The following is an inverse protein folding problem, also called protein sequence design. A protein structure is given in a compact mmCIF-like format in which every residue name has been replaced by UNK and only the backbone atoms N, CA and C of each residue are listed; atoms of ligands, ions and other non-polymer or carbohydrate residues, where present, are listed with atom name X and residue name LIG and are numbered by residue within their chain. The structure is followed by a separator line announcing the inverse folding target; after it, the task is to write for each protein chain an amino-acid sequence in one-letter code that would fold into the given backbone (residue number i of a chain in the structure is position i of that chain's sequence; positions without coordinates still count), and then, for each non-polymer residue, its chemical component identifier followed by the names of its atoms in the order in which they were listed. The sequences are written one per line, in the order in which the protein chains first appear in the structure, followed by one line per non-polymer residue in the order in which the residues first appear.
data_IF_858383560248
#
_entry.id   IF_858383560248
#
_cell.length_a   1.000
_cell.length_b   1.000
_cell.length_c   1.000
_cell.angle_alpha   90.00
_cell.angle_beta   90.00
_cell.angle_gamma   90.00
#
_symmetry.space_group_name_H-M   'P 1'
#
loop_
_entity.id
_entity.type
_entity.pdbx_description
1 polymer ?
#
# COMPACT_ATOMS: atom_id res chain seq x y z
N UNK A 1 13.78 30.82 21.04
CA UNK A 1 14.65 29.39 20.43
C UNK A 1 13.91 28.51 19.57
N UNK A 2 14.40 28.43 18.28
CA UNK A 2 13.65 28.24 16.63
C UNK A 2 13.90 26.35 17.16
N UNK A 3 12.70 25.69 17.52
CA UNK A 3 13.07 23.94 17.09
C UNK A 3 13.06 23.82 15.86
N UNK A 4 13.82 23.24 15.56
CA UNK A 4 13.32 22.81 13.95
C UNK A 4 12.13 21.60 13.50
N UNK A 5 11.73 21.81 12.41
CA UNK A 5 10.40 20.45 11.86
C UNK A 5 11.40 19.18 11.38
N UNK A 6 12.16 18.57 12.04
CA UNK A 6 12.88 17.44 11.53
C UNK A 6 12.82 16.22 12.17
N UNK A 7 11.64 15.75 13.17
CA UNK A 7 11.12 14.99 14.05
C UNK A 7 10.11 14.43 13.12
N UNK A 8 10.23 13.45 11.89
CA UNK A 8 9.23 12.69 11.93
C UNK A 8 8.38 11.70 12.74
N UNK A 9 6.94 12.45 13.03
CA UNK A 9 6.18 11.96 13.98
C UNK A 9 5.68 10.93 13.98
N UNK A 10 6.26 9.78 14.75
CA UNK A 10 6.19 8.36 15.13
C UNK A 10 4.86 8.32 15.81
N UNK A 11 3.76 8.49 15.25
CA UNK A 11 2.42 8.45 16.19
C UNK A 11 1.62 6.72 15.59
N UNK A 12 1.01 6.70 16.88
CA UNK A 12 -0.26 4.79 16.69
C UNK A 12 -1.21 5.88 16.32
N UNK A 13 -1.54 4.98 14.52
CA UNK A 13 -3.04 5.64 13.82
C UNK A 13 -4.36 5.45 15.01
N UNK A 14 -3.90 4.76 15.86
CA UNK A 14 -5.45 4.68 16.80
C UNK A 14 -5.44 5.74 17.72
N UNK A 15 -4.65 6.40 17.94
CA UNK A 15 -4.58 8.12 18.07
C UNK A 15 -5.01 9.11 17.84
N UNK A 16 -4.91 8.37 16.30
CA UNK A 16 -5.90 10.10 15.37
C UNK A 16 -7.41 9.98 15.56
N UNK A 17 -7.53 10.59 15.58
CA UNK A 17 -9.36 11.05 15.70
C UNK A 17 -9.54 12.12 14.72
N UNK A 18 -10.29 11.66 13.35
CA UNK A 18 -11.20 12.36 12.63
C UNK A 18 -11.82 13.51 13.28
N UNK A 19 -12.39 14.56 13.33
CA UNK A 19 -13.07 15.65 13.61
C UNK A 19 -14.26 16.07 12.96
N UNK A 20 -13.31 16.34 11.32
CA UNK A 20 -14.11 17.02 10.06
C UNK A 20 -13.42 16.80 8.89
N UNK A 21 -14.52 16.34 8.28
CA UNK A 21 -13.67 16.45 6.44
C UNK A 21 -13.87 17.98 6.31
N UNK A 22 -12.80 18.38 5.83
CA UNK A 22 -12.21 19.73 5.14
C UNK A 22 -12.35 20.03 3.96
N UNK A 23 -11.74 19.48 3.12
CA UNK A 23 -12.01 19.48 2.05
C UNK A 23 -11.80 18.09 0.98
N UNK A 24 -12.20 17.84 -0.03
CA UNK A 24 -12.69 16.61 -0.80
C UNK A 24 -11.95 16.60 -2.48
N UNK A 25 -11.53 16.14 -2.84
CA UNK A 25 -11.39 15.96 -3.95
C UNK A 25 -11.06 14.45 -4.63
N UNK A 26 -10.86 14.18 -6.11
CA UNK A 26 -10.89 13.29 -6.67
C UNK A 26 -9.47 12.87 -6.75
N UNK A 27 -8.75 13.50 -6.09
CA UNK A 27 -7.12 13.28 -5.61
C UNK A 27 -7.02 13.24 -3.98
N UNK A 28 -7.19 13.84 -3.62
CA UNK A 28 -7.11 13.88 -1.84
C UNK A 28 -8.64 14.13 -0.98
N UNK A 29 -8.30 13.51 0.37
CA UNK A 29 -9.23 13.69 1.30
C UNK A 29 -8.25 14.99 2.13
N UNK A 30 -9.22 16.33 2.76
CA UNK A 30 -8.16 16.55 3.75
C UNK A 30 -9.37 16.71 4.75
N UNK A 31 -8.86 15.78 5.95
CA UNK A 31 -10.14 15.93 7.78
C UNK A 31 -8.96 16.91 8.70
N UNK A 32 -10.19 17.47 9.30
CA UNK A 32 -9.57 17.83 10.61
C UNK A 32 -9.31 16.92 11.25
N UNK A 33 -8.21 16.66 12.07
CA UNK A 33 -7.55 15.69 13.01
C UNK A 33 -7.30 15.92 14.62
N UNK A 34 -7.88 15.25 15.55
CA UNK A 34 -6.97 15.26 16.68
C UNK A 34 -6.02 14.37 17.07
N UNK A 35 -5.03 14.74 17.20
CA UNK A 35 -3.82 13.68 17.73
C UNK A 35 -2.68 14.18 19.01
N UNK A 36 -3.08 13.61 20.19
CA UNK A 36 -2.25 14.11 21.36
C UNK A 36 -3.17 15.17 21.60
N UNK A 37 -4.39 15.48 21.58
CA UNK A 37 -5.29 16.85 21.91
C UNK A 37 -4.72 18.12 21.18
N UNK A 38 -4.13 18.30 19.86
CA UNK A 38 -4.26 18.81 19.66
C UNK A 38 -4.40 18.41 18.38
N UNK A 39 -4.77 19.72 17.15
CA UNK A 39 -5.00 19.97 16.09
C UNK A 39 -4.45 19.75 15.07
N UNK A 40 -4.59 18.95 13.94
CA UNK A 40 -3.78 18.79 12.53
C UNK A 40 -4.72 18.92 11.58
N UNK A 41 -4.21 18.86 10.18
CA UNK A 41 -4.45 18.53 9.04
C UNK A 41 -4.01 17.26 8.63
N UNK A 42 -4.94 16.15 8.10
CA UNK A 42 -4.20 15.29 7.24
C UNK A 42 -4.70 15.26 5.97
N UNK A 43 -4.08 15.09 5.17
CA UNK A 43 -4.19 14.52 4.00
C UNK A 43 -4.04 13.20 3.91
N UNK A 44 -5.07 12.40 3.20
CA UNK A 44 -5.33 11.46 2.84
C UNK A 44 -5.33 10.92 1.17
N UNK A 45 -4.40 10.10 0.61
CA UNK A 45 -4.25 10.36 -0.23
C UNK A 45 -3.48 8.84 -1.20
N UNK A 46 -4.33 8.24 -2.14
CA UNK A 46 -4.30 6.99 -2.25
C UNK A 46 -5.80 6.25 -2.64
N UNK A 47 -5.53 4.91 -3.65
CA UNK A 47 -6.92 4.15 -4.29
C UNK A 47 -8.17 4.32 -3.62
N UNK A 48 -8.59 5.06 -3.87
CA UNK A 48 -10.58 4.97 -3.25
C UNK A 48 -11.12 3.54 -3.65
N UNK A 49 -11.33 3.51 -2.50
CA UNK A 49 -12.36 2.03 -2.96
C UNK A 49 -13.93 2.55 -2.81
N UNK A 50 -14.41 2.73 -4.28
CA UNK A 50 -15.36 3.27 -4.78
C UNK A 50 -17.35 2.52 -4.48
N UNK A 51 -16.40 1.26 -4.28
CA UNK A 51 -17.79 0.08 -3.81
C UNK A 51 -17.62 -1.57 -4.08
N UNK A 52 -18.52 -2.30 -4.21
CA UNK A 52 -18.68 -3.74 -4.49
C UNK A 52 -19.81 -4.02 -5.19
N UNK A 53 -19.49 -5.07 -5.98
CA UNK A 53 -20.85 -5.57 -7.04
C UNK A 53 -20.72 -7.10 -6.60
N UNK A 54 -21.86 -7.31 -5.80
CA UNK A 54 -22.48 -8.25 -5.25
C UNK A 54 -22.97 -9.49 -6.54
N UNK A 55 -22.61 -10.72 -6.30
CA UNK A 55 -23.03 -11.21 -7.47
C UNK A 55 -23.28 -11.09 -9.34
N UNK A 56 -21.92 -10.39 -9.55
CA UNK A 56 -21.87 -10.24 -11.56
C UNK A 56 -21.78 -10.99 -12.16
N UNK A 57 -23.10 -10.39 -13.09
CA UNK A 57 -23.38 -11.31 -14.23
C UNK A 57 -22.29 -11.22 -15.20
N UNK A 58 -21.27 -12.88 -15.39
CA UNK A 58 -20.34 -12.92 -16.44
C UNK A 58 -20.70 -12.57 -17.61
N UNK A 59 -21.83 -12.96 -17.96
CA UNK A 59 -22.40 -12.89 -20.01
C UNK A 59 -22.27 -11.58 -20.15
N UNK A 60 -22.16 -10.49 -19.58
CA UNK A 60 -22.61 -8.66 -19.59
C UNK A 60 -21.40 -8.62 -20.09
N UNK A 61 -20.17 -9.17 -19.53
CA UNK A 61 -19.06 -8.78 -19.52
C UNK A 61 -17.78 -9.91 -20.40
N UNK A 62 -18.39 -10.86 -21.34
CA UNK A 62 -17.95 -11.72 -22.35
C UNK A 62 -16.79 -10.46 -23.70
N UNK A 63 -15.54 -10.63 -23.73
CA UNK A 63 -15.30 -12.39 -23.37
C UNK A 63 -14.54 -12.53 -21.75
N UNK A 64 -14.42 -11.29 -21.19
CA UNK A 64 -13.53 -10.96 -20.36
C UNK A 64 -13.59 -11.93 -19.17
N UNK A 65 -14.88 -12.54 -18.63
CA UNK A 65 -15.09 -12.84 -17.49
C UNK A 65 -15.84 -14.54 -17.70
N UNK A 66 -15.38 -15.12 -19.07
CA UNK A 66 -15.83 -16.62 -19.43
C UNK A 66 -15.69 -17.30 -18.48
N UNK A 67 -15.07 -17.18 -17.94
CA UNK A 67 -14.23 -18.53 -17.04
C UNK A 67 -15.02 -18.42 -15.79
N UNK A 68 -15.99 -17.53 -14.94
CA UNK A 68 -17.09 -16.87 -14.24
C UNK A 68 -18.35 -18.24 -15.03
N UNK A 69 -18.21 -18.26 -16.01
CA UNK A 69 -20.07 -18.55 -16.49
C UNK A 69 -20.19 -19.95 -16.43
N UNK A 70 -19.67 -20.83 -15.53
CA UNK A 70 -20.29 -21.95 -15.02
C UNK A 70 -19.90 -22.34 -13.24
N UNK A 71 -19.87 -21.19 -13.25
CA UNK A 71 -19.48 -21.18 -11.21
C UNK A 71 -20.73 -21.02 -10.35
N UNK A 72 -21.36 -21.60 -9.74
CA UNK A 72 -22.62 -21.89 -8.90
C UNK A 72 -23.10 -20.55 -8.26
N UNK A 73 -21.99 -19.68 -8.20
CA UNK A 73 -22.68 -18.11 -7.52
C UNK A 73 -21.64 -17.64 -8.78
N UNK A 74 -22.18 -16.77 -8.67
CA UNK A 74 -21.64 -15.37 -9.48
C UNK A 74 -20.63 -14.50 -8.79
N UNK A 75 -19.31 -14.13 -9.48
CA UNK A 75 -18.25 -13.12 -8.93
C UNK A 75 -18.79 -12.09 -8.41
N UNK A 76 -17.87 -11.89 -6.61
CA UNK A 76 -17.99 -10.74 -6.15
C UNK A 76 -16.76 -9.75 -6.82
N UNK A 77 -17.05 -8.16 -6.92
CA UNK A 77 -16.03 -7.42 -7.12
C UNK A 77 -16.14 -6.49 -6.60
N UNK A 78 -14.98 -5.71 -6.30
CA UNK A 78 -14.62 -4.21 -5.45
C UNK A 78 -14.29 -3.44 -6.84
N UNK A 79 -14.64 -2.36 -6.60
CA UNK A 79 -14.32 -1.10 -7.81
C UNK A 79 -13.30 -0.40 -7.05
N UNK A 80 -12.48 -0.37 -7.55
CA UNK A 80 -11.31 0.49 -6.79
C UNK A 80 -10.78 2.11 -8.09
N UNK A 81 -10.03 3.12 -7.19
CA UNK A 81 -9.66 3.82 -8.13
C UNK A 81 -8.26 3.50 -9.08
N UNK A 82 -8.65 3.88 -10.81
CA UNK A 82 -7.62 3.66 -11.41
C UNK A 82 -6.96 4.36 -11.21
N UNK A 83 -5.24 3.75 -11.12
CA UNK A 83 -4.12 4.64 -10.90
C UNK A 83 -3.59 4.49 -12.63
N UNK A 84 -3.38 5.52 -12.99
CA UNK A 84 -3.33 6.26 -14.42
C UNK A 84 -1.14 5.92 -14.41
N UNK A 85 -0.81 5.88 -15.05
CA UNK A 85 0.61 5.70 -15.71
C UNK A 85 1.05 4.92 -15.05
N UNK A 86 1.29 3.83 -13.98
CA UNK A 86 1.64 2.52 -12.95
C UNK A 86 2.51 1.75 -13.94
N UNK A 87 3.17 1.51 -12.91
CA UNK A 87 5.00 0.30 -13.60
C UNK A 87 4.85 0.19 -12.09
N UNK A 88 5.15 -1.41 -12.25
CA UNK A 88 5.80 -2.40 -11.58
C UNK A 88 7.01 -1.99 -11.47
N UNK A 89 7.68 -2.25 -10.13
CA UNK A 89 9.26 -2.05 -9.74
C UNK A 89 10.35 -3.15 -10.39
N UNK A 90 11.18 -2.82 -11.37
CA UNK A 90 11.96 -3.75 -12.15
C UNK A 90 13.47 -3.13 -12.66
N UNK A 91 14.37 -3.92 -12.90
CA UNK A 91 15.84 -3.32 -12.96
C UNK A 91 15.93 -2.25 -13.85
N UNK A 92 15.24 -1.87 -14.63
CA UNK A 92 15.44 -0.30 -15.20
C UNK A 92 14.92 0.87 -14.20
N UNK A 93 13.37 0.72 -13.57
CA UNK A 93 12.88 1.96 -13.00
C UNK A 93 13.17 1.52 -11.67
N UNK A 94 14.50 0.83 -11.08
CA UNK A 94 14.28 0.63 -9.98
C UNK A 94 15.26 2.28 -9.24
N UNK A 95 15.43 2.84 -8.39
CA UNK A 95 15.90 3.44 -7.35
C UNK A 95 15.77 3.70 -5.68
N UNK A 96 16.98 4.04 -5.72
CA UNK A 96 16.79 4.25 -3.96
C UNK A 96 15.70 5.15 -3.33
N UNK A 97 15.20 6.09 -3.99
CA UNK A 97 14.50 6.69 -3.92
C UNK A 97 12.90 6.03 -3.90
N UNK A 98 12.83 5.72 -4.89
CA UNK A 98 11.37 4.39 -4.83
C UNK A 98 11.63 3.13 -3.68
N UNK A 99 12.55 2.61 -3.76
CA UNK A 99 12.46 1.68 -2.42
C UNK A 99 12.11 2.67 -1.02
N UNK A 100 13.23 4.15 -0.68
CA UNK A 100 12.57 4.36 0.10
C UNK A 100 11.31 4.73 0.37
N UNK A 101 10.66 5.09 -0.50
CA UNK A 101 9.28 5.39 -0.91
C UNK A 101 8.52 4.46 -0.46
N UNK A 102 8.34 2.76 -0.75
CA UNK A 102 8.19 1.54 -0.63
C UNK A 102 8.49 0.90 0.99
N UNK A 103 9.49 1.59 1.47
CA UNK A 103 9.71 1.02 2.89
C UNK A 103 8.94 1.85 4.09
N UNK A 104 9.09 3.08 3.29
CA UNK A 104 7.80 4.45 4.36
C UNK A 104 6.38 3.78 4.47
N UNK A 105 5.90 3.77 3.21
CA UNK A 105 4.40 2.68 2.47
C UNK A 105 3.91 1.30 3.83
N UNK A 106 4.83 0.56 3.62
CA UNK A 106 5.30 -0.66 4.64
C UNK A 106 5.27 -0.11 6.04
N UNK A 107 6.12 0.72 6.40
CA UNK A 107 6.32 1.27 7.83
C UNK A 107 4.78 1.47 8.37
N UNK A 108 4.06 2.37 7.11
CA UNK A 108 2.76 3.42 6.99
C UNK A 108 1.55 2.08 7.52
N UNK A 109 1.95 0.82 7.03
CA UNK A 109 0.85 -0.14 7.11
C UNK A 109 1.04 -1.27 8.38
N UNK A 110 2.39 -1.58 8.44
CA UNK A 110 2.93 -2.13 9.94
C UNK A 110 1.62 -1.28 11.29
N UNK A 111 2.13 0.48 11.07
CA UNK A 111 2.17 1.35 12.08
C UNK A 111 0.63 1.02 12.32
N UNK A 112 -0.45 0.83 11.23
CA UNK A 112 -1.45 0.94 10.74
C UNK A 112 -2.53 -0.52 11.40
N UNK A 113 -1.22 -1.42 12.05
CA UNK A 113 -1.51 -2.75 12.70
C UNK A 113 -2.13 -3.68 11.26
N UNK A 114 -1.63 -3.58 10.35
CA UNK A 114 -1.49 -4.64 9.32
C UNK A 114 -0.77 -5.29 8.89
N UNK A 115 -0.77 -6.57 8.86
CA UNK A 115 0.64 -7.18 8.63
C UNK A 115 -0.23 -7.86 6.75
N UNK A 116 0.79 -6.58 5.59
CA UNK A 116 0.53 -7.66 4.33
C UNK A 116 0.51 -8.78 3.80
N UNK A 117 1.38 -9.60 4.21
CA UNK A 117 1.70 -11.12 4.05
C UNK A 117 2.18 -11.63 2.68
N UNK A 118 2.32 -10.43 1.48
CA UNK A 118 2.48 -10.57 -0.18
C UNK A 118 3.33 -9.23 -0.12
N UNK A 119 4.84 -9.04 0.47
CA UNK A 119 5.09 -7.54 0.40
C UNK A 119 6.33 -7.90 -0.57
N UNK A 120 5.61 -8.59 -2.33
CA UNK A 120 6.93 -8.86 -3.17
C UNK A 120 6.82 -7.51 -3.89
N UNK A 121 7.78 -7.17 -5.05
CA UNK A 121 7.55 -6.13 -6.29
C UNK A 121 6.40 -5.84 -7.48
N UNK A 122 5.66 -7.02 -7.37
CA UNK A 122 4.19 -6.90 -7.92
C UNK A 122 3.20 -6.69 -7.24
N UNK A 123 3.22 -6.56 -5.88
CA UNK A 123 2.25 -5.94 -5.06
C UNK A 123 2.51 -4.34 -4.25
N UNK A 124 3.56 -3.68 -5.24
CA UNK A 124 3.81 -2.02 -5.31
C UNK A 124 4.19 -1.51 -6.91
N UNK A 125 3.42 -0.63 -7.01
CA UNK A 125 3.25 0.36 -8.21
C UNK A 125 3.63 1.23 -8.14
N UNK A 126 4.33 2.33 -9.19
CA UNK A 126 5.06 3.50 -9.12
C UNK A 126 4.35 3.99 -10.17
N UNK A 127 3.27 5.22 -9.85
CA UNK A 127 2.58 6.12 -10.31
C UNK A 127 3.73 6.97 -11.06
N UNK A 128 3.61 6.63 -12.54
CA UNK A 128 4.53 8.14 -12.99
C UNK A 128 3.83 9.24 -13.38
N UNK A 129 4.48 10.20 -12.75
CA UNK A 129 4.08 11.56 -13.36
C UNK A 129 4.17 12.84 -12.12
N UNK A 130 4.44 13.70 -12.53
CA UNK A 130 4.62 14.39 -11.53
C UNK A 130 3.96 15.26 -10.02
N UNK A 131 3.31 14.74 -9.11
CA UNK A 131 4.37 14.21 -8.17
C UNK A 131 4.41 12.47 -8.13
N UNK A 132 5.88 11.84 -8.43
CA UNK A 132 5.67 10.60 -8.43
C UNK A 132 5.41 9.80 -7.21
N UNK A 133 4.56 8.85 -6.54
CA UNK A 133 4.32 8.20 -6.08
C UNK A 133 4.53 6.72 -5.64
N UNK A 134 4.48 5.77 -4.86
CA UNK A 134 4.87 4.62 -4.85
C UNK A 134 3.97 4.01 -3.91
N UNK A 135 3.16 3.21 -4.37
CA UNK A 135 1.82 2.54 -3.36
C UNK A 135 1.35 0.90 -3.25
N UNK A 136 1.14 0.89 -2.08
CA UNK A 136 1.17 -0.65 -1.90
C UNK A 136 -0.55 -1.04 -2.22
N UNK A 137 -0.41 -2.77 -3.08
CA UNK A 137 -1.61 -2.61 -3.37
C UNK A 137 -2.12 -4.27 -2.97
N UNK A 138 -3.03 -4.66 -3.01
CA UNK A 138 -3.14 -6.24 -2.88
C UNK A 138 -3.15 -6.29 -1.73
N UNK A 139 -4.07 -6.21 -0.71
CA UNK A 139 -4.07 -6.95 0.60
C UNK A 139 -5.25 -8.20 0.94
N UNK A 140 -5.74 -8.75 0.26
CA UNK A 140 -6.08 -10.06 -0.31
C UNK A 140 -5.91 -10.97 0.98
N UNK A 141 -4.68 -11.13 1.07
CA UNK A 141 -4.09 -11.96 2.51
C UNK A 141 -3.41 -11.20 3.69
N UNK A 142 -3.73 -9.80 3.26
CA UNK A 142 -3.25 -9.46 4.63
C UNK A 142 -3.93 -9.49 6.03
N UNK A 143 -3.39 -9.18 7.52
CA UNK A 143 -4.30 -9.24 8.51
C UNK A 143 -4.81 -8.22 9.16
N UNK A 144 -5.37 -7.96 10.07
CA UNK A 144 -5.50 -7.15 11.06
C UNK A 144 -5.25 -7.41 12.38
N UNK A 145 -4.74 -6.14 13.06
CA UNK A 145 -4.47 -6.24 14.71
C UNK A 145 -5.63 -6.06 15.10
N UNK A 146 -6.21 -5.65 16.74
CA UNK A 146 -7.02 -5.12 17.07
C UNK A 146 -6.21 -4.31 18.22
N UNK A 147 -4.80 -4.30 18.45
CA UNK A 147 -3.89 -3.54 19.33
C UNK A 147 -2.53 -4.00 18.84
N UNK A 148 -1.68 -3.33 18.91
CA UNK A 148 -0.02 -3.58 19.14
C UNK A 148 0.32 -4.60 20.13
N UNK A 149 -0.38 -4.51 21.23
CA UNK A 149 -0.40 -5.82 22.18
C UNK A 149 -0.83 -7.52 21.27
N UNK A 150 -1.90 -7.48 20.78
CA UNK A 150 -2.31 -8.60 19.87
C UNK A 150 -1.25 -8.92 18.30
N UNK A 151 -0.69 -7.82 18.01
CA UNK A 151 0.38 -8.07 17.07
C UNK A 151 1.81 -9.08 17.62
N UNK A 152 2.10 -8.14 18.83
CA UNK A 152 3.00 -8.56 19.75
C UNK A 152 4.26 -9.20 19.34
N UNK A 153 5.17 -9.32 20.16
CA UNK A 153 6.93 -10.00 19.85
C UNK A 153 7.20 -10.30 17.97
N UNK A 154 5.92 -11.53 18.49
CA UNK A 154 6.11 -12.45 16.72
C UNK A 154 5.43 -11.19 15.88
N UNK A 155 4.65 -10.38 15.56
CA UNK A 155 4.26 -9.47 14.63
C UNK A 155 5.38 -8.24 14.74
N UNK A 156 6.44 -7.73 15.78
CA UNK A 156 7.40 -7.15 15.46
C UNK A 156 8.59 -7.76 14.25
N UNK A 157 8.61 -8.96 14.85
CA UNK A 157 9.53 -9.94 14.23
C UNK A 157 9.03 -10.13 12.41
N UNK A 158 7.84 -10.38 12.33
CA UNK A 158 7.08 -10.37 10.87
C UNK A 158 7.50 -9.40 10.50
N UNK A 159 7.52 -7.76 11.11
CA UNK A 159 7.08 -5.94 10.63
C UNK A 159 8.59 -6.23 9.95
N UNK A 160 9.65 -6.43 10.83
CA UNK A 160 11.10 -6.35 10.41
C UNK A 160 11.30 -7.06 9.45
N UNK A 161 10.94 -8.66 9.52
CA UNK A 161 11.16 -9.37 8.31
C UNK A 161 10.77 -8.77 7.03
N UNK A 162 9.43 -8.29 6.59
CA UNK A 162 8.71 -7.82 6.04
C UNK A 162 9.74 -6.68 5.07
N UNK A 163 10.75 -5.81 6.08
CA UNK A 163 10.98 -4.48 6.10
C UNK A 163 12.76 -5.30 5.23
N UNK A 164 13.59 -6.05 5.99
CA UNK A 164 14.54 -6.19 5.33
C UNK A 164 14.54 -7.59 4.15
N UNK A 165 12.80 -7.77 3.48
CA UNK A 165 12.77 -8.72 2.27
C UNK A 165 12.45 -7.66 1.63
N UNK A 166 11.81 -6.34 1.65
CA UNK A 166 11.83 -5.50 0.88
C UNK A 166 13.57 -4.44 0.29
N UNK A 167 14.22 -4.23 1.45
CA UNK A 167 15.60 -4.11 1.37
C UNK A 167 15.87 -4.62 0.25
N UNK A 168 16.03 -6.12 0.25
CA UNK A 168 16.48 -7.24 -0.60
C UNK A 168 16.18 -6.90 -1.49
N UNK A 169 15.36 -6.39 -2.04
CA UNK A 169 15.00 -5.88 -3.54
C UNK A 169 15.81 -5.14 -4.15
N UNK A 170 16.51 -3.95 -3.43
CA UNK A 170 17.15 -3.10 -4.11
C UNK A 170 18.78 -4.00 -4.66
N UNK A 171 19.59 -4.68 -3.77
CA UNK A 171 20.43 -5.55 -4.28
C UNK A 171 19.76 -6.39 -5.49
N UNK A 172 18.75 -6.95 -5.70
CA UNK A 172 18.35 -7.45 -6.56
C UNK A 172 17.75 -7.00 -7.96
N UNK A 173 17.14 -6.39 -8.00
CA UNK A 173 17.28 -5.04 -9.25
C UNK A 173 18.27 -4.67 -9.66
N UNK A 174 19.38 -4.34 -8.80
CA UNK A 174 20.65 -4.01 -9.42
C UNK A 174 21.27 -4.57 -9.84
N UNK A 175 21.37 -6.02 -9.41
CA UNK A 175 21.93 -7.54 -10.15
C UNK A 175 21.48 -7.87 -11.54
N UNK A 176 20.24 -7.39 -11.76
CA UNK A 176 19.50 -7.52 -12.98
C UNK A 176 19.69 -6.54 -14.40
N UNK A 177 20.44 -5.19 -13.52
CA UNK A 177 20.99 -4.10 -14.68
C UNK A 177 22.17 -4.46 -14.89
N UNK A 178 22.73 -5.66 -13.75
CA UNK A 178 24.33 -5.85 -14.17
C UNK A 178 24.23 -6.92 -15.40
N UNK A 179 23.34 -7.25 -15.82
CA UNK A 179 22.91 -8.01 -17.10
C UNK A 179 23.04 -10.18 -16.33
N UNK A 180 23.10 -10.12 -14.82
CA UNK A 180 22.65 -11.39 -13.92
C UNK A 180 21.50 -12.00 -14.87
N UNK A 181 21.56 -13.13 -14.03
CA UNK A 181 20.29 -14.23 -14.50
C UNK A 181 19.39 -13.77 -13.35
N UNK A 182 17.49 -13.45 -13.43
CA UNK A 182 16.90 -13.06 -12.52
C UNK A 182 16.79 -14.02 -11.54
N UNK A 183 17.09 -13.59 -10.11
CA UNK A 183 17.00 -14.30 -8.86
C UNK A 183 15.88 -14.88 -8.26
N UNK A 184 15.32 -16.52 -8.99
CA UNK A 184 14.22 -16.95 -8.54
C UNK A 184 13.77 -17.42 -7.55
N UNK A 185 14.91 -16.92 -6.59
CA UNK A 185 14.37 -17.34 -5.35
C UNK A 185 12.78 -16.72 -4.43
N UNK A 186 12.77 -15.75 -5.22
CA UNK A 186 11.66 -14.87 -4.77
C UNK A 186 10.37 -14.38 -5.76
N UNK A 187 10.57 -15.30 -6.42
CA UNK A 187 9.45 -14.71 -7.96
C UNK A 187 8.57 -16.21 -7.47
#
# INVERSE_FOLDING_TARGET
MSQHPGDLLVFDPSSLRIEKELKTSEAFSIFEVELLGHRYALKVQGPYYHGYIDRLDPARFQPHLNHFMNDSHGPTAILLEYLQDTEEPNCVNYSDDRLRAAIIGLRGIHGALIHHRDVYPKNILIICGPPESVVWINFAVAVTFDSGESMGHQGEEYCSFDIELVKSFGELLEDQRLGLPPNTKYY
#
